data_IF_256382310490
#
_entry.id   IF_256382310490
#
_cell.length_a   1.000
_cell.length_b   1.000
_cell.length_c   1.000
_cell.angle_alpha   90.00
_cell.angle_beta   90.00
_cell.angle_gamma   90.00
#
_symmetry.space_group_name_H-M   'P 1'
#
loop_
_entity.id
_entity.type
_entity.pdbx_description
1 polymer ?
#
# COMPACT_ATOMS: atom_id res chain seq x y z
N UNK A 1 -2.46 4.05 2.56
CA UNK A 1 -1.04 4.27 1.10
C UNK A 1 -1.30 4.84 0.22
N UNK A 2 -2.85 5.08 -0.44
CA UNK A 2 -2.99 5.70 -1.35
C UNK A 2 -2.54 7.39 -1.94
N UNK A 3 -2.32 8.21 -0.34
CA UNK A 3 -1.69 9.19 -0.71
C UNK A 3 -0.05 9.49 -0.33
N UNK A 4 0.29 8.46 -0.23
CA UNK A 4 2.22 7.77 -0.05
C UNK A 4 2.36 7.23 -0.75
N UNK A 5 1.79 6.82 -1.90
CA UNK A 5 2.50 6.07 -2.32
C UNK A 5 2.30 3.80 -2.20
N UNK A 6 2.71 3.16 -2.61
CA UNK A 6 3.11 1.81 -2.17
C UNK A 6 4.21 1.59 -2.44
N UNK A 7 4.50 0.28 -1.90
CA UNK A 7 5.77 0.06 -1.76
C UNK A 7 6.39 -1.78 -2.03
N UNK A 8 6.74 -2.23 -2.75
CA UNK A 8 6.93 -3.30 -3.19
C UNK A 8 8.15 -3.39 -3.33
N UNK A 9 9.41 -4.75 -2.69
CA UNK A 9 10.63 -5.10 -3.10
C UNK A 9 10.92 -6.44 -3.50
N UNK A 10 12.07 -6.86 -3.70
CA UNK A 10 12.36 -8.37 -4.18
C UNK A 10 13.49 -8.45 -3.22
N UNK A 11 13.15 -9.04 -2.15
CA UNK A 11 14.05 -9.30 -1.06
C UNK A 11 15.41 -10.23 -1.26
N UNK A 12 14.75 -10.65 -2.38
CA UNK A 12 15.83 -11.74 -2.90
C UNK A 12 16.85 -11.40 -3.64
N UNK A 13 16.58 -9.67 -4.41
CA UNK A 13 17.61 -9.54 -5.72
C UNK A 13 18.14 -7.74 -4.44
N UNK A 14 17.25 -7.39 -3.80
CA UNK A 14 17.13 -6.28 -3.00
C UNK A 14 17.11 -6.43 -1.56
N UNK A 15 17.45 -7.30 -0.97
CA UNK A 15 17.52 -7.46 0.61
C UNK A 15 17.70 -6.26 1.55
N UNK A 16 17.74 -5.11 1.44
CA UNK A 16 17.96 -3.96 1.81
C UNK A 16 17.00 -3.03 1.63
N UNK A 17 16.01 -3.71 1.14
CA UNK A 17 15.01 -2.81 0.53
C UNK A 17 15.13 -1.42 -0.32
N UNK A 18 16.49 -1.34 -1.09
CA UNK A 18 16.46 0.13 -1.29
C UNK A 18 15.96 0.39 -2.88
N UNK A 19 15.24 -0.66 -3.13
CA UNK A 19 14.21 -0.05 -4.69
C UNK A 19 13.07 -0.50 -4.59
N UNK A 20 12.17 0.92 -4.79
CA UNK A 20 10.71 0.59 -5.00
C UNK A 20 10.59 -0.29 -6.42
N UNK A 21 9.52 -1.32 -6.45
CA UNK A 21 9.34 -1.44 -7.84
C UNK A 21 7.74 -1.70 -7.86
N UNK A 22 6.93 -0.56 -6.78
CA UNK A 22 5.43 -0.72 -7.20
C UNK A 22 5.23 -0.25 -8.40
N UNK A 23 5.56 1.01 -9.52
CA UNK A 23 5.09 1.51 -9.94
C UNK A 23 5.83 0.74 -11.48
N UNK A 24 6.14 -0.12 -11.53
CA UNK A 24 7.20 -0.95 -12.33
C UNK A 24 6.31 -1.76 -13.11
N UNK A 25 5.73 -1.37 -14.04
CA UNK A 25 4.69 -2.12 -14.74
C UNK A 25 4.76 -3.87 -14.82
N UNK A 26 6.43 -4.17 -15.21
CA UNK A 26 6.33 -5.58 -14.82
C UNK A 26 6.27 -6.71 -14.01
N UNK A 27 6.15 -5.79 -12.40
CA UNK A 27 5.40 -5.98 -11.22
C UNK A 27 4.52 -6.30 -11.18
N UNK A 28 2.98 -5.83 -11.78
CA UNK A 28 1.75 -4.81 -11.87
C UNK A 28 1.44 -6.32 -11.27
N UNK A 29 1.15 -7.71 -11.75
CA UNK A 29 0.51 -9.07 -11.38
C UNK A 29 1.44 -9.30 -10.31
N UNK A 30 2.61 -9.14 -10.11
CA UNK A 30 2.94 -9.76 -8.47
C UNK A 30 1.77 -8.56 -7.25
N UNK A 31 2.01 -7.45 -7.61
CA UNK A 31 1.30 -6.46 -6.91
C UNK A 31 0.27 -6.41 -6.85
N UNK A 32 -0.62 -6.86 -7.60
CA UNK A 32 -2.13 -7.28 -7.40
C UNK A 32 -2.47 -8.16 -6.66
N UNK A 33 -2.35 -9.46 -6.74
CA UNK A 33 -1.94 -10.39 -6.37
C UNK A 33 -1.69 -10.49 -4.93
N UNK A 34 -0.89 -9.90 -3.95
CA UNK A 34 -0.17 -9.12 -2.78
C UNK A 34 -1.58 -8.26 -2.61
N UNK A 35 -1.97 -7.54 -3.11
CA UNK A 35 -3.00 -6.40 -2.42
C UNK A 35 -4.18 -7.50 -2.53
N UNK A 36 -4.23 -8.54 -3.07
CA UNK A 36 -5.39 -9.12 -3.23
C UNK A 36 -5.58 -10.06 -2.07
N UNK A 37 -4.43 -10.37 -1.59
CA UNK A 37 -4.09 -11.43 -0.01
C UNK A 37 -4.10 -10.42 1.09
N UNK A 38 -3.62 -8.90 0.70
CA UNK A 38 -3.80 -8.58 1.98
C UNK A 38 -5.39 -7.41 2.45
N UNK A 39 -5.69 -7.68 1.35
CA UNK A 39 -7.32 -7.08 1.08
C UNK A 39 -7.98 -8.51 2.11
N UNK A 40 -8.22 -9.54 1.55
CA UNK A 40 -8.33 -10.43 1.85
C UNK A 40 -8.21 -10.88 3.38
N UNK A 41 -7.04 -10.62 3.72
CA UNK A 41 -6.14 -10.89 5.55
C UNK A 41 -7.13 -9.99 6.17
N UNK A 42 -7.37 -8.66 6.11
CA UNK A 42 -7.98 -7.35 6.58
C UNK A 42 -9.72 -7.69 6.98
N UNK A 43 -10.02 -8.67 5.41
CA UNK A 43 -11.56 -8.70 5.77
C UNK A 43 -11.77 -9.76 6.79
N UNK A 44 -11.02 -11.18 7.06
CA UNK A 44 -11.02 -12.25 7.71
C UNK A 44 -10.80 -11.73 9.03
N UNK A 45 -10.08 -10.74 9.11
CA UNK A 45 -9.25 -10.08 10.54
C UNK A 45 -10.35 -9.43 11.19
N UNK A 46 -11.98 -8.95 10.31
CA UNK A 46 -12.48 -7.85 10.39
C UNK A 46 -11.60 -5.88 11.11
N UNK A 47 -10.55 -5.67 9.86
CA UNK A 47 -9.64 -4.79 10.31
C UNK A 47 -10.44 -3.43 10.14
N UNK A 48 -10.52 -2.53 11.18
CA UNK A 48 -10.98 -1.49 10.53
C UNK A 48 -10.10 -0.20 9.85
N UNK A 49 -9.40 -0.74 9.27
CA UNK A 49 -7.99 -0.14 8.59
C UNK A 49 -8.74 1.00 7.54
N UNK A 50 -9.61 0.11 6.69
CA UNK A 50 -9.86 1.37 5.70
C UNK A 50 -11.22 2.09 6.19
N UNK A 51 -11.59 2.14 7.15
CA UNK A 51 -12.45 3.35 8.22
C UNK A 51 -12.15 4.42 8.57
N UNK A 52 -10.51 4.40 8.45
CA UNK A 52 -9.56 5.50 9.22
C UNK A 52 -9.60 6.75 7.66
N UNK A 53 -9.18 7.27 8.45
CA UNK A 53 -9.22 9.24 7.81
C UNK A 53 -7.47 9.06 7.64
N UNK A 54 -7.35 9.42 6.57
CA UNK A 54 -5.04 9.80 6.03
C UNK A 54 -5.66 10.93 7.03
N UNK A 55 -4.05 11.43 7.68
CA UNK A 55 -4.05 12.91 8.01
C UNK A 55 -2.62 12.86 7.94
N UNK A 56 -2.03 14.23 8.93
CA UNK A 56 -1.15 14.72 9.03
C UNK A 56 0.14 14.07 9.89
N UNK A 57 1.05 14.07 10.20
CA UNK A 57 2.03 14.10 11.23
C UNK A 57 1.20 14.93 12.58
N UNK A 58 0.41 16.09 12.31
CA UNK A 58 -0.24 16.65 13.27
C UNK A 58 -1.16 16.53 13.39
N UNK A 59 -1.99 15.78 12.95
CA UNK A 59 -3.51 15.14 13.11
C UNK A 59 -4.15 15.97 11.96
N UNK A 60 -3.99 16.72 11.33
CA UNK A 60 -5.05 17.42 10.50
C UNK A 60 -5.92 16.13 9.53
N UNK A 61 -6.87 16.30 9.57
CA UNK A 61 -7.90 15.04 8.47
C UNK A 61 -6.74 15.27 7.12
N UNK A 62 -6.23 14.80 5.63
CA UNK A 62 -6.19 14.83 4.75
C UNK A 62 -8.04 14.41 4.16
N UNK A 63 -8.04 15.41 2.92
CA UNK A 63 -9.08 15.31 2.25
C UNK A 63 -8.32 14.56 0.88
N UNK A 64 -8.73 13.21 0.44
CA UNK A 64 -8.04 13.14 -0.93
C UNK A 64 -8.68 14.01 -2.21
N UNK A 65 -8.26 14.96 -2.96
CA UNK A 65 -8.17 15.47 -3.74
C UNK A 65 -9.31 14.40 -4.50
N UNK A 66 -10.46 14.46 -4.95
CA UNK A 66 -11.54 13.46 -5.98
C UNK A 66 -11.72 14.35 -7.55
N UNK A 67 -10.36 14.01 -8.11
CA UNK A 67 -10.02 14.07 -9.92
C UNK A 67 -11.56 13.43 -10.54
#
# INVERSE_FOLDING_TARGET
YRVWGEELYDLKNDPEETVNLASQSDHKKVKDELNDLLQNWMRENEDPFESYGISTRGGVRLIPWKG
#
